data_IF_684712128005
#
_entry.id   IF_684712128005
#
_cell.length_a   1.000
_cell.length_b   1.000
_cell.length_c   1.000
_cell.angle_alpha   90.00
_cell.angle_beta   90.00
_cell.angle_gamma   90.00
#
_symmetry.space_group_name_H-M   'P 1'
#
loop_
_entity.id
_entity.type
_entity.pdbx_description
1 polymer ?
#
# COMPACT_ATOMS: atom_id res chain seq x y z
N UNK A 1 2.07 -14.44 -22.39
CA UNK A 1 2.73 -14.34 -21.04
C UNK A 1 2.35 -13.25 -20.57
N UNK A 2 1.36 -13.02 -19.60
CA UNK A 2 0.72 -11.77 -18.48
C UNK A 2 1.80 -11.49 -17.73
N UNK A 3 2.07 -10.69 -17.85
CA UNK A 3 3.55 -9.84 -16.75
C UNK A 3 2.24 -9.51 -16.03
N UNK A 4 2.00 -9.97 -14.24
CA UNK A 4 1.46 -9.08 -13.47
C UNK A 4 2.15 -8.09 -12.76
N UNK A 5 1.30 -6.99 -13.06
CA UNK A 5 2.14 -6.01 -12.63
C UNK A 5 1.76 -5.24 -11.38
N UNK A 6 2.48 -4.37 -10.36
CA UNK A 6 2.94 -4.87 -9.21
C UNK A 6 2.77 -3.77 -8.40
N UNK A 7 2.23 -4.05 -7.07
CA UNK A 7 0.74 -3.22 -6.61
C UNK A 7 1.28 -2.68 -4.59
N UNK A 8 1.78 -1.20 -4.75
CA UNK A 8 1.80 -0.77 -3.59
C UNK A 8 0.72 -0.22 -2.50
N UNK A 9 0.93 -0.89 -1.42
CA UNK A 9 0.04 -0.45 -0.54
C UNK A 9 1.28 0.05 0.94
N UNK A 10 1.57 1.05 1.13
CA UNK A 10 1.96 1.30 2.53
C UNK A 10 1.31 1.84 3.54
N UNK A 11 1.19 1.82 4.46
CA UNK A 11 0.01 2.22 5.98
C UNK A 11 0.50 3.38 6.90
N UNK A 12 0.33 4.45 6.98
CA UNK A 12 0.74 5.23 7.72
C UNK A 12 -0.33 4.99 9.40
N UNK A 13 0.06 4.95 10.69
CA UNK A 13 -0.43 4.46 11.37
C UNK A 13 -1.71 5.80 11.87
N UNK A 14 -2.96 5.50 12.27
CA UNK A 14 -3.90 6.37 12.61
C UNK A 14 -3.57 7.60 13.25
N UNK A 15 -3.99 9.33 13.11
CA UNK A 15 -4.26 10.05 14.03
C UNK A 15 -5.45 9.76 14.82
N UNK A 16 -5.83 9.54 16.26
CA UNK A 16 -6.77 8.48 16.80
C UNK A 16 -8.39 9.49 16.96
N UNK A 17 -8.62 10.68 16.15
CA UNK A 17 -9.62 11.55 15.91
C UNK A 17 -9.83 12.18 14.48
N UNK A 18 -10.94 11.45 13.47
CA UNK A 18 -11.59 11.89 12.92
C UNK A 18 -13.03 11.16 12.79
N UNK A 19 -13.94 12.14 12.42
CA UNK A 19 -15.10 10.91 11.93
C UNK A 19 -15.15 10.21 11.17
N UNK A 20 -15.66 9.09 10.93
CA UNK A 20 -15.85 7.97 9.88
C UNK A 20 -16.91 8.69 8.67
N UNK A 21 -16.25 9.21 7.62
CA UNK A 21 -16.86 9.39 6.65
C UNK A 21 -15.79 8.74 5.82
N UNK A 22 -16.60 8.03 4.75
CA UNK A 22 -16.10 6.72 3.98
C UNK A 22 -14.90 7.55 3.10
N UNK A 23 -13.90 7.18 3.13
CA UNK A 23 -12.47 7.63 1.76
C UNK A 23 -13.10 7.35 0.67
N UNK A 24 -14.11 6.49 0.47
CA UNK A 24 -14.60 6.43 -0.91
C UNK A 24 -15.58 7.29 -1.44
N UNK A 25 -16.29 8.03 -0.15
CA UNK A 25 -17.29 8.78 -0.41
C UNK A 25 -16.56 10.65 -0.35
N UNK A 26 -15.65 10.69 0.33
CA UNK A 26 -15.25 11.56 0.16
C UNK A 26 -14.08 12.07 -0.95
N UNK A 27 -13.62 11.01 -1.43
CA UNK A 27 -12.57 11.52 -2.23
C UNK A 27 -13.58 11.25 -3.56
N UNK A 28 -14.63 10.66 -3.65
CA UNK A 28 -15.65 11.22 -4.80
C UNK A 28 -16.09 12.13 -5.07
N UNK A 29 -16.66 13.26 -3.79
CA UNK A 29 -17.25 14.11 -3.45
C UNK A 29 -15.91 14.95 -3.68
N UNK A 30 -14.96 14.82 -3.50
CA UNK A 30 -13.61 15.78 -3.98
C UNK A 30 -13.21 15.79 -5.39
N UNK A 31 -13.10 14.50 -5.76
CA UNK A 31 -12.73 14.57 -7.24
C UNK A 31 -13.76 14.42 -8.49
N UNK A 32 -14.74 14.39 -7.80
CA UNK A 32 -15.81 14.95 -9.29
C UNK A 32 -15.84 16.08 -9.94
N UNK A 33 -15.26 17.25 -9.21
CA UNK A 33 -15.26 18.23 -9.86
C UNK A 33 -13.43 18.88 -10.76
N UNK A 34 -13.24 17.59 -10.59
CA UNK A 34 -11.58 17.56 -11.42
C UNK A 34 -11.34 16.55 -11.90
N UNK A 35 -11.76 16.21 -13.02
CA UNK A 35 -11.35 15.18 -13.61
C UNK A 35 -10.16 14.99 -14.41
N UNK A 36 -9.13 15.44 -14.52
CA UNK A 36 -7.94 15.45 -14.25
C UNK A 36 -7.23 14.82 -13.43
N UNK A 37 -7.67 15.10 -12.26
CA UNK A 37 -7.18 14.37 -10.82
C UNK A 37 -7.90 12.82 -10.76
N UNK A 38 -8.01 12.40 -11.66
CA UNK A 38 -9.14 11.04 -11.45
C UNK A 38 -8.16 9.80 -12.66
N UNK A 39 -6.80 10.90 -13.38
CA UNK A 39 -6.08 10.22 -14.42
C UNK A 39 -4.74 9.86 -13.93
N UNK A 40 -4.25 8.40 -13.90
CA UNK A 40 -3.34 8.35 -13.95
C UNK A 40 -1.90 8.83 -14.37
N UNK A 41 -1.26 9.73 -13.65
CA UNK A 41 -0.11 10.12 -14.74
C UNK A 41 0.89 9.21 -15.54
N UNK A 42 1.20 8.14 -15.09
CA UNK A 42 2.28 7.06 -15.31
C UNK A 42 1.41 6.29 -17.05
N UNK A 43 -0.32 6.13 -17.31
CA UNK A 43 -0.65 5.70 -17.81
C UNK A 43 -2.03 6.19 -18.50
N UNK A 44 -1.83 7.81 -18.18
CA UNK A 44 -3.15 8.72 -18.89
C UNK A 44 -4.43 7.94 -19.00
N UNK A 45 -4.67 6.90 -17.99
CA UNK A 45 -6.19 6.62 -17.96
C UNK A 45 -6.52 6.23 -16.57
N UNK A 46 -8.00 6.48 -16.43
CA UNK A 46 -8.98 6.74 -15.54
C UNK A 46 -8.65 6.11 -14.33
N UNK A 47 -8.62 6.34 -13.39
CA UNK A 47 -8.83 5.46 -12.15
C UNK A 47 -9.89 5.21 -11.99
N UNK A 48 -10.38 4.09 -10.70
CA UNK A 48 -11.57 2.76 -10.69
C UNK A 48 -11.36 2.77 -8.94
N UNK A 49 -12.73 2.66 -8.44
CA UNK A 49 -12.57 2.04 -7.30
C UNK A 49 -11.89 0.47 -7.59
N UNK A 50 -11.09 0.00 -6.75
CA UNK A 50 -10.51 -1.42 -6.06
C UNK A 50 -10.91 -1.61 -4.85
N UNK A 51 -11.12 -2.93 -4.16
CA UNK A 51 -11.02 -3.60 -3.30
C UNK A 51 -9.85 -4.34 -3.11
N UNK A 52 -9.26 -4.32 -1.73
CA UNK A 52 -8.43 -5.06 -1.41
C UNK A 52 -9.04 -5.91 -0.17
N UNK A 53 -8.45 -7.41 -0.15
CA UNK A 53 -8.62 -8.30 1.05
C UNK A 53 -7.45 -8.20 1.79
N UNK A 54 -7.21 -7.89 2.85
CA UNK A 54 -6.14 -7.59 4.12
C UNK A 54 -6.19 -9.22 5.02
N UNK A 55 -5.19 -9.15 5.54
CA UNK A 55 -4.75 -10.36 6.65
C UNK A 55 -6.06 -10.32 7.21
N UNK A 56 -6.66 -8.86 7.84
CA UNK A 56 -7.15 -8.91 8.90
C UNK A 56 -8.70 -9.04 8.65
N UNK A 57 -9.10 -9.99 7.33
CA UNK A 57 -10.36 -10.26 7.55
C UNK A 57 -11.62 -8.57 6.65
N UNK A 58 -10.77 -7.43 6.89
CA UNK A 58 -11.12 -5.94 6.40
C UNK A 58 -11.13 -5.83 4.62
N UNK A 59 -12.07 -5.78 4.23
CA UNK A 59 -11.82 -5.48 2.60
C UNK A 59 -11.41 -3.92 2.53
N UNK A 60 -10.92 -3.55 2.30
CA UNK A 60 -10.00 -1.97 1.69
C UNK A 60 -10.84 -1.56 0.55
N UNK A 61 -11.63 -0.63 0.15
CA UNK A 61 -11.88 0.03 -1.09
C UNK A 61 -10.94 1.65 -0.94
N UNK A 62 -10.55 1.64 -2.42
CA UNK A 62 -9.58 2.50 -2.91
C UNK A 62 -9.41 2.82 -4.43
N UNK A 63 -8.92 4.20 -4.80
CA UNK A 63 -9.03 4.52 -6.09
C UNK A 63 -7.73 4.31 -6.47
N UNK A 64 -7.67 3.66 -7.88
CA UNK A 64 -6.42 3.06 -8.69
C UNK A 64 -6.41 3.39 -9.90
N UNK A 65 -5.42 3.58 -10.62
CA UNK A 65 -5.54 3.52 -12.07
C UNK A 65 -6.21 1.90 -12.58
N UNK A 66 -6.69 2.26 -13.51
CA UNK A 66 -7.64 0.85 -14.38
C UNK A 66 -6.65 0.01 -14.93
N UNK A 67 -5.46 0.30 -15.12
CA UNK A 67 -3.98 -0.68 -16.12
C UNK A 67 -3.08 -0.56 -15.04
N UNK A 68 -2.45 0.07 -14.31
CA UNK A 68 -1.30 -0.04 -13.87
C UNK A 68 -1.43 -0.56 -12.04
N UNK A 69 -2.95 -0.27 -11.91
CA UNK A 69 -3.08 -0.25 -10.63
C UNK A 69 -3.06 0.27 -9.57
N UNK A 70 -1.93 1.38 -9.76
CA UNK A 70 -1.53 2.21 -8.50
C UNK A 70 -2.38 3.13 -8.08
N UNK A 71 -2.55 3.15 -6.70
CA UNK A 71 -3.53 4.71 -5.98
C UNK A 71 -2.41 5.36 -6.22
N UNK A 72 -2.87 6.96 -6.06
CA UNK A 72 -2.24 8.07 -5.70
C UNK A 72 -1.99 8.06 -4.05
N UNK A 73 -3.14 7.54 -3.52
CA UNK A 73 -3.34 7.81 -1.85
C UNK A 73 -2.89 6.73 -1.40
N UNK A 74 -2.34 6.51 -0.03
CA UNK A 74 -1.72 5.67 1.18
C UNK A 74 -3.59 5.62 1.75
N UNK A 75 -3.80 4.03 1.99
CA UNK A 75 -4.79 3.85 3.11
C UNK A 75 -3.74 3.75 4.29
N UNK A 76 -4.71 4.59 5.48
CA UNK A 76 -4.07 4.12 7.31
C UNK A 76 -4.88 2.61 7.60
N UNK A 77 -4.07 1.75 7.96
CA UNK A 77 -4.40 0.77 8.78
C UNK A 77 -3.98 1.32 10.04
N UNK A 78 -4.54 0.35 11.37
CA UNK A 78 -4.12 0.61 12.10
C UNK A 78 -2.70 -0.26 12.59
N UNK A 79 -1.71 0.34 12.83
CA UNK A 79 -0.69 0.13 13.55
C UNK A 79 0.46 -0.92 12.48
N UNK A 80 0.44 -1.45 11.76
CA UNK A 80 1.33 -1.81 10.34
C UNK A 80 0.96 -1.94 8.76
N UNK A 81 2.21 -2.22 8.83
CA UNK A 81 3.04 -2.61 7.02
C UNK A 81 2.13 -3.18 6.64
N UNK A 82 1.47 -3.65 5.22
CA UNK A 82 1.66 -5.11 4.71
C UNK A 82 1.69 -4.40 2.99
N UNK A 83 3.41 -5.60 2.75
CA UNK A 83 3.50 -5.13 1.19
C UNK A 83 2.91 -6.03 0.16
N UNK A 84 1.75 -5.90 -0.15
CA UNK A 84 0.89 -7.07 -0.82
C UNK A 84 1.86 -7.50 -2.47
N UNK A 85 2.02 -6.42 -3.06
CA UNK A 85 2.46 -6.72 -4.43
C UNK A 85 3.57 -5.54 -4.75
N UNK A 86 4.89 -5.51 -4.74
CA UNK A 86 5.99 -4.73 -4.77
C UNK A 86 7.13 -5.54 -5.68
N UNK A 87 7.63 -4.75 -6.35
CA UNK A 87 9.06 -5.53 -6.80
C UNK A 87 9.95 -4.44 -6.14
N UNK A 88 11.53 -4.91 -6.35
CA UNK A 88 12.58 -4.56 -5.61
C UNK A 88 12.97 -3.35 -5.62
N UNK A 89 13.10 -2.60 -6.93
CA UNK A 89 13.44 -1.08 -7.03
C UNK A 89 11.90 -0.49 -6.64
N UNK A 90 11.15 -1.23 -6.36
CA UNK A 90 10.12 -0.02 -5.48
C UNK A 90 10.05 -0.09 -4.23
N UNK A 91 10.25 -1.17 -3.75
CA UNK A 91 10.73 -0.74 -2.28
C UNK A 91 11.68 -0.05 -1.61
N UNK A 92 12.87 -0.23 -2.77
CA UNK A 92 13.98 0.82 -2.50
C UNK A 92 13.74 1.95 -2.59
N UNK A 93 12.92 2.79 -3.65
CA UNK A 93 13.00 4.04 -3.69
C UNK A 93 11.50 4.58 -2.85
N UNK A 94 10.89 3.64 -2.04
CA UNK A 94 9.98 4.10 -0.98
C UNK A 94 10.94 4.08 0.30
N UNK A 95 12.26 3.18 0.75
CA UNK A 95 12.87 2.98 1.23
C UNK A 95 13.92 4.40 1.70
N UNK A 96 14.50 4.64 0.30
CA UNK A 96 15.10 6.00 0.44
C UNK A 96 14.13 7.45 0.82
N UNK A 97 12.67 7.48 0.18
CA UNK A 97 11.95 8.16 0.92
C UNK A 97 11.78 8.47 2.36
N UNK A 98 11.37 6.91 2.87
CA UNK A 98 11.45 6.82 4.29
C UNK A 98 12.70 6.91 5.70
N UNK A 99 13.53 6.83 4.61
CA UNK A 99 14.92 7.24 5.03
C UNK A 99 15.20 8.88 5.06
N UNK A 100 14.69 9.39 3.95
CA UNK A 100 15.30 10.66 4.27
C UNK A 100 13.72 11.68 5.38
N UNK A 101 13.07 10.62 5.68
CA UNK A 101 12.47 11.50 6.53
C UNK A 101 13.05 12.03 7.03
N UNK A 102 12.43 13.51 7.57
CA UNK A 102 13.01 14.79 8.29
C UNK A 102 12.43 14.52 9.86
N UNK A 103 11.18 13.95 9.98
CA UNK A 103 10.56 13.80 11.43
C UNK A 103 11.17 12.69 11.77
N UNK A 104 11.43 13.30 13.06
CA UNK A 104 12.36 12.05 14.14
C UNK A 104 11.20 11.29 14.90
N UNK A 105 10.41 11.98 15.21
CA UNK A 105 8.58 10.84 15.90
C UNK A 105 8.29 10.12 14.76
N UNK A 106 8.21 10.56 13.75
CA UNK A 106 8.10 9.31 12.79
C UNK A 106 8.75 8.29 12.32
N UNK A 107 9.85 8.55 12.03
CA UNK A 107 10.98 7.50 12.06
C UNK A 107 11.27 6.89 13.25
N UNK A 108 11.04 7.35 14.22
CA UNK A 108 10.89 6.06 15.33
C UNK A 108 9.49 5.34 15.76
N UNK A 109 8.79 5.74 15.14
CA UNK A 109 7.31 5.34 15.11
C UNK A 109 7.32 3.67 14.07
N UNK A 110 8.16 4.62 12.27
CA UNK A 110 8.15 3.10 11.92
C UNK A 110 9.33 1.88 12.49
N UNK A 111 10.01 2.37 13.12
CA UNK A 111 10.48 0.98 13.68
C UNK A 111 9.54 0.06 14.77
N UNK A 112 8.38 0.35 14.92
CA UNK A 112 7.57 -0.06 16.04
C UNK A 112 5.97 -0.57 15.21
N UNK A 113 6.37 -0.52 13.84
CA UNK A 113 4.98 -0.69 13.02
C UNK A 113 5.29 -2.39 12.40
N UNK A 114 4.76 -3.04 12.84
CA UNK A 114 4.26 -4.52 12.15
C UNK A 114 4.81 -4.37 10.59
N UNK A 115 5.37 -5.68 10.17
CA UNK A 115 5.61 -5.38 8.13
C UNK A 115 5.11 -6.47 8.09
N UNK A 116 4.37 -6.88 7.02
CA UNK A 116 3.65 -8.15 6.80
C UNK A 116 4.09 -8.19 5.29
N UNK A 117 4.70 -9.38 5.01
CA UNK A 117 5.27 -9.55 3.44
C UNK A 117 4.27 -11.14 3.02
N UNK A 118 3.76 -11.34 2.42
CA UNK A 118 3.29 -12.69 1.76
C UNK A 118 3.79 -13.41 0.94
N UNK A 119 4.24 -14.35 1.57
CA UNK A 119 5.17 -15.57 1.27
C UNK A 119 5.89 -15.62 0.25
N UNK A 120 4.75 -15.48 -1.17
CA UNK A 120 4.61 -15.67 -2.41
C UNK A 120 5.32 -14.21 -3.28
N UNK A 121 5.35 -13.24 -2.41
CA UNK A 121 5.87 -11.67 -3.00
C UNK A 121 7.46 -11.91 -3.18
N UNK A 122 7.68 -11.71 -4.44
CA UNK A 122 8.63 -11.95 -5.35
C UNK A 122 10.06 -10.97 -4.98
N UNK A 123 9.75 -10.73 -3.48
CA UNK A 123 11.08 -10.07 -3.34
C UNK A 123 12.04 -10.58 -2.90
N UNK A 124 13.24 -10.03 -3.25
CA UNK A 124 15.12 -10.59 -3.30
C UNK A 124 15.27 -10.18 -1.64
N UNK A 125 16.04 -11.73 -1.26
CA UNK A 125 16.70 -11.20 0.55
C UNK A 125 16.80 -10.08 0.81
N UNK A 126 17.62 -9.51 -0.24
CA UNK A 126 18.23 -7.93 -0.25
C UNK A 126 17.23 -6.55 0.34
N UNK A 127 15.96 -7.14 -0.37
CA UNK A 127 14.87 -5.95 -0.19
C UNK A 127 14.23 -6.47 1.22
N UNK A 128 13.81 -7.65 1.57
CA UNK A 128 13.51 -8.32 2.51
C UNK A 128 14.48 -6.95 4.00
N UNK A 129 15.83 -7.31 3.94
CA UNK A 129 16.71 -6.78 4.80
C UNK A 129 16.70 -5.34 4.77
N UNK A 130 16.56 -4.34 3.73
CA UNK A 130 16.40 -3.06 3.38
C UNK A 130 14.47 -2.72 4.31
N UNK A 131 13.75 -3.63 4.04
CA UNK A 131 12.27 -3.39 4.94
C UNK A 131 12.29 -3.85 6.57
N UNK A 132 13.10 -4.91 6.87
CA UNK A 132 13.43 -4.84 8.30
C UNK A 132 13.99 -3.81 8.96
N UNK A 133 15.10 -3.21 8.05
CA UNK A 133 16.22 -2.34 8.49
C UNK A 133 15.28 -0.86 8.77
N UNK A 134 13.69 -0.62 8.29
CA UNK A 134 12.43 0.30 8.33
C UNK A 134 11.73 0.37 9.54
N UNK A 135 11.04 -0.93 9.43
CA UNK A 135 10.13 -1.32 10.11
C UNK A 135 10.55 -2.51 11.27
N UNK A 136 11.59 -2.72 11.32
CA UNK A 136 12.10 -3.67 12.71
C UNK A 136 11.69 -5.35 12.13
N UNK A 137 10.94 -6.27 12.53
CA UNK A 137 10.39 -7.22 12.18
C UNK A 137 9.38 -7.42 10.91
N UNK A 138 10.15 -8.12 10.11
CA UNK A 138 8.96 -8.16 8.82
C UNK A 138 8.47 -9.45 9.01
N UNK A 139 7.01 -9.98 9.26
CA UNK A 139 6.45 -11.10 9.00
C UNK A 139 6.43 -11.36 7.85
N UNK A 140 6.37 -13.10 7.63
CA UNK A 140 5.67 -13.55 6.35
C UNK A 140 4.86 -14.22 6.35
N UNK A 141 3.59 -14.46 5.56
CA UNK A 141 2.28 -14.79 5.81
C UNK A 141 1.79 -15.28 4.37
N UNK A 142 1.40 -16.36 4.56
CA UNK A 142 0.55 -17.43 3.69
C UNK A 142 -1.01 -17.04 2.98
N UNK A 143 -1.19 -16.68 2.31
CA UNK A 143 -2.01 -16.06 1.78
C UNK A 143 -3.53 -17.49 1.43
N UNK A 144 -3.81 -17.56 2.21
CA UNK A 144 -4.53 -18.83 2.44
C UNK A 144 -6.11 -18.79 1.30
N UNK A 145 -6.04 -17.19 1.00
CA UNK A 145 -6.94 -17.28 -0.43
C UNK A 145 -6.51 -17.48 -1.60
N UNK A 146 -5.62 -18.03 -2.22
CA UNK A 146 -5.49 -18.48 -3.02
C UNK A 146 -6.08 -20.46 -3.70
N UNK A 147 -6.29 -20.93 -2.49
CA UNK A 147 -7.17 -22.07 -2.34
C UNK A 147 -8.43 -22.06 -3.12
N UNK A 148 -8.91 -21.07 -3.50
CA UNK A 148 -10.70 -21.45 -4.14
C UNK A 148 -10.48 -20.91 -5.43
N UNK A 149 -9.59 -21.02 -6.94
CA UNK A 149 -9.60 -20.47 -7.88
C UNK A 149 -9.50 -22.16 -8.81
N UNK A 150 -10.52 -22.87 -8.82
CA UNK A 150 -10.61 -24.11 -10.02
C UNK A 150 -11.37 -23.36 -11.24
#
# INVERSE_FOLDING_TARGET
MRKKECRFSFYKPANPLSSKKDISQETRDRLSSKVSELVCPRCLTYCAAHSIQLRWNNKIEYYGCRICKQSQEFVEVPNGVEIIQASNEEIERFAVQVGNDTDETRRHQYKKMECFVPSDCGLSANTIRIVQSIFGEVKRWVNSSQVMKF
#
